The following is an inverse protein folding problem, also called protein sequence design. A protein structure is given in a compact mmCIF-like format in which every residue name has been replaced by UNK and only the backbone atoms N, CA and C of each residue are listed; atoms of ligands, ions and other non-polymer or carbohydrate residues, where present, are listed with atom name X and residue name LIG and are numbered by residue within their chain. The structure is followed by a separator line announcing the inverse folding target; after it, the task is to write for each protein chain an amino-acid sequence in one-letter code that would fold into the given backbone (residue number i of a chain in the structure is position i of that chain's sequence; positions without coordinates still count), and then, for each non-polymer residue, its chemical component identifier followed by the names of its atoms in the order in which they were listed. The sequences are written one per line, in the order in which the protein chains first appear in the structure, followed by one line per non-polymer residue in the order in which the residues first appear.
data_IF_264325926298
#
_entry.id   IF_264325926298
#
_cell.length_a   1.000
_cell.length_b   1.000
_cell.length_c   1.000
_cell.angle_alpha   90.00
_cell.angle_beta   90.00
_cell.angle_gamma   90.00
#
_symmetry.space_group_name_H-M   'P 1'
#
loop_
_entity.id
_entity.type
_entity.pdbx_description
1 polymer ?
#
# COMPACT_ATOMS: atom_id res chain seq x y z
N UNK A 1 12.48 -2.45 3.76
CA UNK A 1 11.29 -2.08 3.75
C UNK A 1 10.97 -0.85 4.34
N UNK A 2 10.55 0.23 4.52
CA UNK A 2 9.53 1.07 5.48
C UNK A 2 8.53 1.55 5.61
N UNK A 3 7.49 1.38 6.46
CA UNK A 3 5.90 1.75 6.30
C UNK A 3 6.15 3.40 6.55
N UNK A 4 5.26 4.20 5.80
CA UNK A 4 5.38 5.94 6.08
C UNK A 4 4.13 5.98 6.06
N UNK A 5 4.13 7.03 7.04
CA UNK A 5 2.63 7.87 6.82
C UNK A 5 2.45 8.89 7.75
N UNK A 6 1.43 9.74 7.38
CA UNK A 6 1.16 10.85 8.54
C UNK A 6 0.39 10.18 9.59
N UNK A 7 0.45 10.95 10.97
CA UNK A 7 -0.25 10.09 11.87
C UNK A 7 -2.03 9.78 11.86
N UNK A 8 -2.46 8.93 12.45
CA UNK A 8 -3.55 8.20 11.88
C UNK A 8 -4.03 7.27 10.63
N UNK A 9 -3.28 7.62 9.34
CA UNK A 9 -3.08 6.78 8.34
C UNK A 9 -3.31 5.22 8.57
N UNK A 10 -2.94 4.75 9.53
CA UNK A 10 -2.79 3.32 10.14
C UNK A 10 -1.67 2.64 9.70
N UNK A 11 -0.62 2.76 9.93
CA UNK A 11 1.04 2.79 9.59
C UNK A 11 1.25 1.43 10.47
N UNK A 12 0.96 2.16 12.12
CA UNK A 12 1.25 1.27 12.87
C UNK A 12 0.24 -0.38 12.69
N UNK A 13 -1.28 -0.15 12.46
CA UNK A 13 -1.91 -1.04 12.20
C UNK A 13 -1.20 -2.29 10.97
N UNK A 14 -1.13 -1.14 10.02
CA UNK A 14 -0.76 -1.74 8.73
C UNK A 14 0.92 -2.77 9.04
N UNK A 15 1.68 -2.10 9.68
CA UNK A 15 2.91 -3.46 9.91
C UNK A 15 2.11 -4.28 11.09
N UNK A 16 1.85 -4.24 12.06
CA UNK A 16 1.13 -5.27 13.12
C UNK A 16 0.57 -6.43 11.97
N UNK A 17 -0.37 -6.21 10.84
CA UNK A 17 -0.95 -6.76 10.06
C UNK A 17 -0.16 -7.89 9.25
N UNK A 18 1.09 -7.01 8.74
CA UNK A 18 1.92 -7.75 8.07
C UNK A 18 2.76 -8.98 8.81
N UNK A 19 3.11 -8.17 10.29
CA UNK A 19 4.04 -9.50 11.17
C UNK A 19 2.89 -10.33 11.69
N UNK A 20 1.69 -10.27 11.49
CA UNK A 20 1.12 -11.16 12.04
C UNK A 20 0.46 -12.25 10.44
N UNK A 21 0.51 -11.89 9.32
CA UNK A 21 0.36 -12.36 8.04
C UNK A 21 1.78 -13.47 8.14
N UNK A 22 2.95 -12.66 8.00
CA UNK A 22 4.45 -13.42 7.90
C UNK A 22 4.59 -14.50 8.97
N UNK A 23 3.62 -15.01 10.00
CA UNK A 23 3.81 -15.56 11.24
C UNK A 23 4.68 -15.32 11.90
N UNK A 24 5.28 -13.90 12.39
CA UNK A 24 6.00 -13.31 13.14
C UNK A 24 5.61 -13.39 14.96
N UNK A 25 4.53 -12.60 14.51
CA UNK A 25 3.36 -12.35 15.73
C UNK A 25 2.65 -13.44 15.64
N UNK A 26 2.10 -14.03 17.22
CA UNK A 26 1.06 -14.82 17.18
C UNK A 26 -0.08 -14.25 18.25
N UNK A 27 0.09 -13.27 18.74
CA UNK A 27 -0.56 -12.25 19.81
C UNK A 27 -0.59 -10.94 19.05
N UNK A 28 -1.79 -10.38 18.75
CA UNK A 28 -2.10 -8.83 18.52
C UNK A 28 -2.72 -8.30 19.65
N UNK A 29 -2.10 -7.25 20.32
CA UNK A 29 -2.82 -6.35 21.18
C UNK A 29 -3.71 -5.74 20.37
N UNK A 30 -4.73 -5.52 20.29
CA UNK A 30 -5.27 -4.06 19.86
C UNK A 30 -4.88 -3.00 19.96
N UNK A 31 -4.11 -2.14 19.03
CA UNK A 31 -3.86 -0.60 19.35
C UNK A 31 -4.45 -0.04 19.80
N UNK A 32 -5.93 0.15 20.34
CA UNK A 32 -6.53 0.80 21.29
C UNK A 32 -6.63 0.11 22.47
N UNK A 33 -6.34 -1.19 23.06
CA UNK A 33 -6.02 -1.80 24.18
C UNK A 33 -4.55 -1.64 24.67
N UNK A 34 -3.82 -0.55 24.09
CA UNK A 34 -2.52 -0.32 24.64
C UNK A 34 -1.07 -1.12 24.37
N UNK A 35 -1.67 -2.55 23.79
CA UNK A 35 -0.69 -3.70 23.35
C UNK A 35 -0.10 -3.82 22.09
N UNK A 36 -0.36 -2.58 21.23
CA UNK A 36 0.93 -2.61 20.19
C UNK A 36 2.19 -3.14 20.27
N UNK A 37 2.72 -4.27 19.57
CA UNK A 37 4.01 -4.78 19.55
C UNK A 37 5.33 -3.98 19.24
N UNK A 38 4.88 -2.85 18.22
CA UNK A 38 6.22 -1.95 17.79
C UNK A 38 6.32 -0.92 18.84
N UNK A 39 5.32 -0.41 19.43
CA UNK A 39 5.03 0.54 20.39
C UNK A 39 5.31 0.20 21.55
N UNK A 40 6.59 -0.29 21.90
CA UNK A 40 6.81 -1.03 22.87
C UNK A 40 7.05 0.01 24.41
N UNK A 41 7.01 1.57 24.04
CA UNK A 41 7.40 2.87 25.28
C UNK A 41 6.15 3.26 25.85
N UNK A 42 6.12 3.15 26.94
CA UNK A 42 4.80 3.59 27.56
C UNK A 42 4.17 5.02 27.15
N UNK A 43 4.89 5.97 26.51
CA UNK A 43 4.77 7.07 25.67
C UNK A 43 4.46 7.02 24.35
N UNK A 44 4.94 6.23 23.92
CA UNK A 44 4.11 5.87 22.68
C UNK A 44 2.69 5.32 22.90
N UNK A 45 2.47 4.21 23.74
CA UNK A 45 1.18 3.83 24.24
C UNK A 45 -0.02 4.73 24.19
N UNK A 46 0.80 5.60 25.48
CA UNK A 46 -0.49 6.53 26.11
C UNK A 46 -0.59 7.73 24.81
N UNK A 47 0.03 7.72 23.81
CA UNK A 47 -0.30 8.79 22.81
C UNK A 47 -0.61 8.46 21.62
N UNK A 48 -0.97 7.04 21.34
CA UNK A 48 -1.20 6.55 20.09
C UNK A 48 -0.26 6.83 19.09
N UNK A 49 0.99 7.21 19.09
CA UNK A 49 1.85 7.73 18.05
C UNK A 49 2.78 6.60 18.44
N UNK A 50 3.88 6.52 17.07
CA UNK A 50 5.20 5.71 17.03
C UNK A 50 6.11 6.92 16.64
N UNK A 51 7.07 6.81 18.22
CA UNK A 51 8.04 7.78 18.56
C UNK A 51 9.51 7.48 17.90
N UNK A 52 9.66 6.46 18.15
CA UNK A 52 11.01 5.69 18.04
C UNK A 52 11.09 4.21 16.89
N UNK A 53 12.01 4.67 15.75
CA UNK A 53 11.89 3.79 14.94
C UNK A 53 12.17 1.63 15.21
N UNK A 54 11.71 1.18 15.10
CA UNK A 54 11.27 -0.19 15.20
C UNK A 54 11.83 -0.98 13.83
N UNK A 55 13.09 -2.19 14.01
CA UNK A 55 13.28 -2.91 13.08
C UNK A 55 13.15 -4.27 13.13
N UNK A 56 12.46 -5.12 12.56
CA UNK A 56 11.73 -6.10 12.64
C UNK A 56 11.81 -7.08 11.40
N UNK A 57 12.83 -8.35 11.39
CA UNK A 57 12.44 -8.76 10.28
C UNK A 57 11.64 -10.11 10.13
N UNK A 58 11.32 -10.09 9.22
CA UNK A 58 9.45 -11.27 8.73
C UNK A 58 10.20 -11.69 7.59
N UNK A 59 9.22 -12.86 7.09
CA UNK A 59 9.96 -13.84 6.35
C UNK A 59 8.08 -14.23 5.75
N UNK A 60 7.88 -13.63 4.30
CA UNK A 60 7.17 -13.73 3.53
C UNK A 60 7.07 -14.33 2.02
N UNK A 61 6.35 -15.84 2.28
CA UNK A 61 7.02 -16.50 1.02
C UNK A 61 8.28 -17.16 1.49
N UNK A 62 9.46 -16.87 0.16
CA UNK A 62 10.42 -17.09 -0.15
C UNK A 62 11.48 -15.87 0.14
N UNK A 63 10.87 -14.59 0.37
CA UNK A 63 11.64 -13.50 0.78
C UNK A 63 11.81 -13.37 2.39
N UNK A 64 12.91 -13.15 2.53
CA UNK A 64 12.91 -11.91 3.78
C UNK A 64 12.88 -10.59 3.58
N UNK A 65 11.78 -10.44 4.57
CA UNK A 65 11.41 -8.71 4.96
C UNK A 65 12.18 -7.74 6.13
N UNK A 66 13.14 -7.00 5.56
CA UNK A 66 13.95 -5.96 7.14
C UNK A 66 12.31 -4.76 7.00
N UNK A 67 11.65 -4.52 8.10
CA UNK A 67 10.80 -3.47 8.35
C UNK A 67 11.09 -2.98 9.03
N UNK A 68 11.57 -1.47 8.58
CA UNK A 68 11.80 -0.38 9.33
C UNK A 68 9.94 0.77 9.79
N UNK A 69 9.84 0.51 11.08
CA UNK A 69 8.28 1.50 11.19
C UNK A 69 8.73 2.82 11.21
N UNK A 70 8.49 3.82 10.54
CA UNK A 70 9.06 5.16 10.56
C UNK A 70 8.13 5.96 11.35
N UNK A 71 8.41 7.07 12.41
CA UNK A 71 7.42 7.73 13.57
C UNK A 71 6.80 8.54 11.60
N UNK A 72 5.32 9.06 12.24
CA UNK A 72 4.61 9.31 11.69
C UNK A 72 4.46 10.89 11.66
N UNK A 73 4.77 11.54 12.90
CA UNK A 73 4.72 12.79 13.30
C UNK A 73 5.65 13.47 13.16
N UNK A 74 5.63 14.92 12.34
CA UNK A 74 6.15 15.78 11.71
C UNK A 74 7.32 16.52 12.92
N UNK A 75 7.02 16.20 13.80
CA UNK A 75 7.73 16.47 15.12
C UNK A 75 8.95 15.38 15.39
N UNK A 76 9.49 14.35 15.10
CA UNK A 76 9.97 13.40 14.84
C UNK A 76 10.90 13.11 13.45
N UNK A 77 11.29 14.41 12.58
CA UNK A 77 11.90 14.78 11.07
C UNK A 77 13.47 14.05 11.07
N UNK A 78 13.94 13.86 12.43
CA UNK A 78 15.47 13.41 12.25
C UNK A 78 15.20 11.77 12.07
N UNK A 79 14.47 11.28 12.89
CA UNK A 79 14.31 9.53 12.84
C UNK A 79 13.67 9.04 11.88
N UNK A 80 12.64 9.93 11.08
CA UNK A 80 12.25 9.67 9.76
C UNK A 80 13.34 9.68 8.69
N UNK A 81 14.21 10.81 8.55
CA UNK A 81 15.32 11.42 7.82
C UNK A 81 16.32 9.86 7.49
N UNK A 82 16.47 9.65 9.22
CA UNK A 82 17.25 8.44 9.84
C UNK A 82 16.94 6.99 8.76
N UNK A 83 15.52 6.58 8.86
CA UNK A 83 15.14 5.33 8.35
C UNK A 83 15.10 5.56 7.01
N UNK A 84 14.95 6.54 6.26
CA UNK A 84 14.66 6.37 5.01
C UNK A 84 16.00 6.81 3.91
N UNK A 85 17.16 6.95 4.93
CA UNK A 85 18.53 7.20 4.48
C UNK A 85 19.06 5.33 4.34
N UNK A 86 18.54 4.90 4.91
CA UNK A 86 19.03 2.73 5.19
C UNK A 86 17.78 1.92 4.51
N UNK A 87 16.57 2.41 3.90
CA UNK A 87 15.64 1.78 3.27
C UNK A 87 15.87 1.85 1.67
N UNK A 88 15.97 0.19 1.36
CA UNK A 88 15.89 -0.06 -0.51
C UNK A 88 14.07 0.39 -1.13
N UNK A 89 13.48 0.46 -0.16
CA UNK A 89 11.65 0.95 -0.44
C UNK A 89 11.55 0.85 0.55
N UNK A 90 9.89 2.08 0.23
CA UNK A 90 9.38 1.96 1.33
C UNK A 90 7.55 1.98 0.55
N UNK A 91 6.22 1.63 1.78
CA UNK A 91 5.12 1.71 1.55
C UNK A 91 4.67 2.87 2.29
N UNK A 92 3.92 4.16 0.93
CA UNK A 92 3.44 4.93 1.55
C UNK A 92 1.78 4.96 2.08
N UNK A 93 1.73 5.16 3.19
CA UNK A 93 0.13 4.76 3.43
C UNK A 93 -0.64 6.21 3.65
N UNK A 94 -1.63 5.74 3.49
CA UNK A 94 -2.80 6.73 2.95
C UNK A 94 -4.10 6.86 3.83
N UNK A 95 -4.82 7.68 4.41
CA UNK A 95 -6.25 7.03 4.30
C UNK A 95 -7.71 7.04 3.66
N UNK A 96 -8.11 6.63 3.43
CA UNK A 96 -8.82 6.18 2.06
C UNK A 96 -9.61 7.49 2.07
N UNK A 97 -10.03 8.11 2.84
CA UNK A 97 -11.11 9.49 3.62
C UNK A 97 -10.23 10.88 3.18
N UNK A 98 -9.22 10.98 3.51
CA UNK A 98 -8.87 12.22 3.53
C UNK A 98 -7.53 12.32 2.64
N UNK A 99 -7.35 11.10 1.75
CA UNK A 99 -6.50 11.40 1.17
C UNK A 99 -4.55 11.37 1.41
N UNK A 100 -4.18 12.88 0.31
CA UNK A 100 -2.99 13.35 0.80
C UNK A 100 -3.25 14.38 1.47
N UNK A 101 -2.63 14.65 2.80
CA UNK A 101 -2.67 15.75 3.93
C UNK A 101 -1.37 16.37 4.01
N UNK A 102 -1.41 17.34 4.29
CA UNK A 102 0.00 18.33 4.32
C UNK A 102 1.22 17.85 4.93
N UNK A 103 0.56 16.45 5.98
CA UNK A 103 1.78 16.01 6.55
C UNK A 103 2.02 14.97 5.89
N UNK A 104 1.77 14.16 4.96
CA UNK A 104 1.91 13.16 4.02
C UNK A 104 2.68 14.21 2.70
N UNK A 105 2.54 14.98 2.50
CA UNK A 105 3.80 15.92 1.84
C UNK A 105 4.94 15.71 2.04
N UNK A 106 5.00 16.28 3.31
CA UNK A 106 6.53 16.05 4.14
C UNK A 106 7.19 14.82 4.32
N UNK A 107 6.40 13.80 4.83
CA UNK A 107 7.25 12.37 4.43
C UNK A 107 7.33 11.84 3.16
N UNK A 108 6.56 12.35 2.14
CA UNK A 108 6.66 12.36 0.82
C UNK A 108 7.74 13.23 0.03
N UNK A 109 8.06 14.36 0.61
CA UNK A 109 9.22 14.91 0.15
C UNK A 109 10.47 14.51 0.67
N UNK A 110 10.54 14.13 1.75
CA UNK A 110 12.02 13.44 2.75
C UNK A 110 12.20 12.23 2.10
N UNK A 111 11.55 11.46 1.76
CA UNK A 111 11.45 9.67 0.81
C UNK A 111 11.92 10.05 -0.66
N UNK A 112 11.44 11.37 -0.88
CA UNK A 112 12.09 11.59 -2.35
C UNK A 112 13.78 12.07 -2.61
N UNK A 113 13.82 12.92 -1.00
CA UNK A 113 15.21 13.71 -1.13
C UNK A 113 16.39 12.34 -0.91
N UNK A 114 15.88 11.57 -0.25
CA UNK A 114 16.62 10.21 -0.06
C UNK A 114 16.46 9.37 -1.65
N UNK A 115 15.87 9.28 -2.52
CA UNK A 115 15.23 8.70 -3.52
C UNK A 115 15.08 7.45 -3.48
N UNK A 116 13.88 7.01 -2.14
CA UNK A 116 13.70 5.62 -1.81
C UNK A 116 12.82 5.52 -2.72
N UNK A 117 12.63 4.33 -3.66
CA UNK A 117 11.23 3.68 -4.49
C UNK A 117 10.03 3.46 -3.38
N UNK A 118 9.37 3.36 -3.75
CA UNK A 118 7.96 3.75 -3.28
C UNK A 118 6.66 2.78 -3.96
N UNK A 119 6.01 2.19 -2.94
CA UNK A 119 4.73 1.84 -3.29
C UNK A 119 3.57 2.68 -2.31
N UNK A 120 2.05 3.38 -2.84
CA UNK A 120 1.19 3.53 -2.52
C UNK A 120 -0.02 3.22 -1.47
N UNK A 121 -0.35 2.44 -0.49
CA UNK A 121 -1.38 2.17 -0.28
C UNK A 121 -2.28 2.84 1.06
N UNK A 122 -3.44 2.77 -0.12
CA UNK A 122 -4.78 3.60 0.47
C UNK A 122 -5.81 2.50 1.38
N UNK A 123 -5.68 3.17 2.60
CA UNK A 123 -5.81 2.25 3.80
C UNK A 123 -7.04 2.47 4.18
N UNK A 124 -7.54 1.93 5.47
CA UNK A 124 -9.18 2.58 5.96
C UNK A 124 -10.59 2.63 5.18
N UNK A 125 -10.29 1.72 3.57
CA UNK A 125 -11.44 1.56 2.65
C UNK A 125 -12.84 1.16 3.59
N UNK A 126 -12.49 0.88 4.47
CA UNK A 126 -14.08 0.53 5.43
C UNK A 126 -14.77 1.95 6.32
N UNK A 127 -13.63 2.51 6.02
CA UNK A 127 -14.10 4.02 7.03
C UNK A 127 -15.40 4.89 6.10
N UNK A 128 -16.46 5.30 6.53
CA UNK A 128 -17.51 6.51 6.05
C UNK A 128 -16.48 7.57 5.07
N UNK A 129 -17.07 7.72 4.14
CA UNK A 129 -16.13 8.66 2.79
C UNK A 129 -15.13 7.93 2.55
N UNK A 130 -14.72 7.14 2.81
CA UNK A 130 -13.57 6.54 1.98
C UNK A 130 -13.36 6.27 0.43
N UNK A 131 -12.98 7.50 -0.03
CA UNK A 131 -12.87 7.02 -1.61
C UNK A 131 -11.54 7.00 -2.59
N UNK A 132 -10.84 5.79 -3.02
CA UNK A 132 -9.74 5.62 -3.70
C UNK A 132 -9.43 6.39 -4.82
N UNK A 133 -10.60 6.76 -5.68
CA UNK A 133 -10.23 7.78 -6.58
C UNK A 133 -9.89 9.01 -6.33
N UNK A 134 -10.50 9.60 -5.39
CA UNK A 134 -10.16 10.77 -4.76
C UNK A 134 -8.86 10.88 -4.37
N UNK A 135 -8.50 9.73 -3.70
CA UNK A 135 -6.70 9.19 -2.78
C UNK A 135 -5.84 9.72 -4.17
N UNK A 136 -6.29 8.49 -4.79
CA UNK A 136 -5.65 8.62 -6.52
C UNK A 136 -5.26 10.06 -7.10
N UNK A 137 -6.33 10.92 -7.05
CA UNK A 137 -6.14 12.17 -7.33
C UNK A 137 -5.54 13.51 -6.77
N UNK A 138 -5.79 13.24 -5.61
CA UNK A 138 -4.86 14.02 -4.69
C UNK A 138 -3.42 13.82 -4.17
N UNK A 139 -3.14 12.25 -4.56
CA UNK A 139 -1.65 11.76 -4.97
C UNK A 139 -0.80 12.42 -6.42
N UNK A 140 -1.66 12.84 -7.27
CA UNK A 140 -1.14 13.47 -8.17
C UNK A 140 -1.30 15.08 -8.32
N UNK A 141 -1.96 15.67 -7.59
CA UNK A 141 -2.39 16.79 -7.61
C UNK A 141 -1.77 17.67 -6.49
N UNK A 142 -1.45 17.14 -5.33
CA UNK A 142 -0.64 17.54 -3.69
C UNK A 142 1.01 17.17 -4.02
N UNK A 143 1.22 15.58 -4.26
CA UNK A 143 2.60 15.32 -4.48
C UNK A 143 3.36 15.51 -5.48
N UNK A 144 2.43 16.07 -6.70
CA UNK A 144 3.29 15.93 -7.82
C UNK A 144 3.89 14.61 -8.34
N UNK A 145 3.15 13.45 -8.11
CA UNK A 145 3.47 11.88 -8.62
C UNK A 145 2.60 11.70 -9.15
N UNK A 146 3.24 10.74 -9.97
CA UNK A 146 2.39 9.59 -11.04
C UNK A 146 1.19 8.44 -10.24
N UNK A 147 0.29 8.39 -9.86
CA UNK A 147 -0.16 7.25 -9.50
C UNK A 147 -0.19 6.18 -10.42
N UNK A 148 -0.39 5.06 -10.11
CA UNK A 148 -0.37 3.36 -11.25
C UNK A 148 -0.97 3.03 -10.38
N UNK A 149 -2.45 3.00 -10.53
CA UNK A 149 -3.79 2.09 -9.67
C UNK A 149 -3.11 0.61 -10.37
N UNK A 150 -2.70 -0.25 -9.16
CA UNK A 150 -2.61 -1.92 -9.19
C UNK A 150 -4.12 -2.79 -9.05
N UNK A 151 -4.62 -1.78 -8.42
CA UNK A 151 -6.09 -2.17 -7.78
C UNK A 151 -7.25 -1.28 -7.89
N UNK A 152 -8.95 -1.59 -7.86
CA UNK A 152 -9.86 -1.20 -8.01
C UNK A 152 -10.33 -1.84 -6.82
N UNK A 153 -10.82 -0.65 -5.70
CA UNK A 153 -11.76 -1.14 -4.36
C UNK A 153 -13.09 -2.03 -4.97
N UNK A 154 -13.70 -2.94 -4.41
CA UNK A 154 -14.95 -3.71 -4.36
C UNK A 154 -15.79 -3.63 -3.31
N UNK A 155 -16.58 -2.09 -3.81
CA UNK A 155 -17.35 -1.71 -2.62
C UNK A 155 -16.86 -0.48 -2.45
N UNK A 156 -17.37 0.54 -1.17
CA UNK A 156 -17.14 1.55 -0.08
C UNK A 156 -17.42 1.15 0.99
N UNK A 157 -16.16 2.16 1.92
CA UNK A 157 -16.89 1.79 3.72
C UNK A 157 -17.57 0.45 4.28
N UNK A 158 -18.38 0.38 4.62
CA UNK A 158 -18.56 -0.71 5.60
C UNK A 158 -19.39 -1.89 4.02
N UNK A 159 -19.45 -1.60 3.05
CA UNK A 159 -19.68 -2.80 2.22
C UNK A 159 -18.49 -2.74 1.41
N UNK A 160 -17.61 -2.26 1.70
CA UNK A 160 -16.17 -2.46 0.96
C UNK A 160 -15.53 -4.48 1.84
N UNK A 161 -15.89 -5.09 0.07
CA UNK A 161 -15.22 -6.46 0.36
C UNK A 161 -14.02 -7.32 0.01
N UNK A 162 -13.75 -6.17 -0.82
CA UNK A 162 -12.06 -6.64 -1.59
C UNK A 162 -11.88 -5.91 -2.37
N UNK A 163 -10.94 -6.17 -3.31
CA UNK A 163 -9.80 -5.59 -4.75
C UNK A 163 -9.95 -6.10 -5.40
N UNK A 164 -10.23 -5.72 -7.05
CA UNK A 164 -9.88 -5.99 -8.11
C UNK A 164 -8.45 -6.20 -8.63
N UNK A 165 -7.84 -7.01 -8.77
CA UNK A 165 -6.49 -7.27 -8.82
C UNK A 165 -6.22 -6.85 -10.52
N UNK A 166 -5.44 -5.61 -10.96
CA UNK A 166 -5.69 -5.31 -12.46
C UNK A 166 -4.78 -6.09 -12.86
N UNK A 167 -3.77 -6.64 -12.38
CA UNK A 167 -2.41 -7.00 -12.88
C UNK A 167 -2.97 -8.77 -13.47
N UNK A 168 -3.41 -9.31 -12.23
CA UNK A 168 -4.23 -10.89 -12.98
C UNK A 168 -5.78 -10.91 -13.30
N UNK A 169 -6.49 -9.80 -13.46
CA UNK A 169 -7.58 -9.79 -13.97
C UNK A 169 -8.38 -10.43 -13.01
N UNK A 170 -8.50 -10.31 -12.07
CA UNK A 170 -9.51 -11.36 -10.86
C UNK A 170 -9.72 -10.70 -9.12
N UNK A 171 -10.67 -11.09 -9.34
CA UNK A 171 -11.50 -9.99 -7.89
C UNK A 171 -10.78 -11.30 -6.57
N UNK A 172 -10.16 -10.17 -5.70
CA UNK A 172 -9.75 -10.33 -4.66
C UNK A 172 -10.75 -10.43 -3.41
N UNK A 173 -11.44 -11.19 -3.09
CA UNK A 173 -12.64 -10.96 -1.93
C UNK A 173 -12.55 -11.52 -0.47
N UNK A 174 -12.71 -11.08 0.69
CA UNK A 174 -12.63 -11.17 2.04
C UNK A 174 -14.23 -10.61 2.48
N UNK A 175 -15.45 -11.84 2.72
CA UNK A 175 -16.84 -11.58 2.00
C UNK A 175 -16.94 -12.00 4.26
N UNK A 176 -18.12 -11.41 4.54
CA UNK A 176 -18.34 -11.13 5.82
C UNK A 176 -17.05 -10.83 7.04
N UNK A 177 -17.46 -11.05 8.47
CA UNK A 177 -16.33 -10.94 9.22
C UNK A 177 -14.79 -11.44 9.20
N UNK A 178 -14.23 -10.51 8.31
CA UNK A 178 -12.71 -12.01 8.32
C UNK A 178 -11.50 -11.57 9.29
N UNK A 179 -11.64 -12.72 9.65
CA UNK A 179 -10.51 -13.58 11.12
C UNK A 179 -8.82 -12.95 10.60
N UNK A 180 -8.42 -12.45 11.40
CA UNK A 180 -6.85 -12.16 11.04
C UNK A 180 -6.23 -13.70 10.76
N UNK A 181 -5.74 -13.58 9.49
CA UNK A 181 -5.11 -15.17 9.09
C UNK A 181 -6.07 -15.75 7.92
N UNK A 182 -6.88 -15.14 7.74
CA UNK A 182 -8.40 -15.76 6.90
C UNK A 182 -6.99 -15.22 5.51
N UNK A 183 -7.48 -15.96 4.60
CA UNK A 183 -7.23 -15.85 3.06
C UNK A 183 -8.61 -15.18 2.17
N UNK A 184 -8.25 -14.54 1.47
CA UNK A 184 -8.82 -14.14 0.07
C UNK A 184 -10.01 -15.20 -0.79
N UNK A 185 -10.83 -15.40 -1.20
CA UNK A 185 -11.32 -16.02 -2.15
C UNK A 185 -11.17 -15.50 -3.63
N UNK A 186 -10.31 -16.07 -4.60
CA UNK A 186 -9.90 -15.45 -5.93
C UNK A 186 -11.58 -16.09 -6.84
N UNK A 187 -11.52 -14.92 -7.41
CA UNK A 187 -13.39 -14.65 -8.33
C UNK A 187 -13.16 -14.00 -9.50
N UNK A 188 -14.33 -14.07 -10.20
CA UNK A 188 -14.43 -13.39 -11.55
C UNK A 188 -14.76 -11.54 -11.40
N UNK A 189 -14.26 -11.04 -11.85
CA UNK A 189 -14.53 -9.23 -11.77
C UNK A 189 -15.70 -8.87 -11.64
N UNK A 190 -16.44 -8.65 -11.08
CA UNK A 190 -18.11 -7.68 -10.61
C UNK A 190 -18.16 -7.29 -11.70
N UNK A 191 -19.66 -7.06 -12.48
CA UNK A 191 -19.20 -6.77 -13.73
C UNK A 191 -19.89 -5.18 -13.58
N UNK A 192 -20.11 -4.75 -12.74
CA UNK A 192 -20.21 -2.79 -12.57
C UNK A 192 -19.15 -2.84 -12.54
N UNK A 193 -17.86 -3.68 -11.94
CA UNK A 193 -16.72 -3.30 -12.56
C UNK A 193 -15.99 -3.11 -13.47
N UNK A 194 -16.20 -4.06 -14.38
CA UNK A 194 -15.78 -4.91 -15.55
C UNK A 194 -15.25 -3.77 -16.15
N UNK A 195 -16.41 -2.83 -17.08
CA UNK A 195 -15.51 -1.88 -17.49
C UNK A 195 -14.24 -1.01 -17.40
N UNK A 196 -14.58 -0.73 -15.73
CA UNK A 196 -13.49 0.46 -15.10
C UNK A 196 -12.06 -0.64 -14.73
N UNK A 197 -12.49 -2.03 -14.70
CA UNK A 197 -11.24 -2.31 -14.64
C UNK A 197 -10.79 -2.98 -16.14
N UNK A 198 -11.41 -2.73 -16.85
CA UNK A 198 -10.29 -2.76 -18.75
C UNK A 198 -10.39 -1.49 -18.91
N UNK A 199 -10.59 -0.06 -18.31
CA UNK A 199 -9.94 1.06 -18.54
C UNK A 199 -8.91 1.34 -18.06
N UNK A 200 -8.68 1.29 -16.67
CA UNK A 200 -7.44 1.05 -15.70
C UNK A 200 -6.62 -0.31 -15.78
N UNK A 201 -6.54 -1.19 -16.17
CA UNK A 201 -6.02 -2.34 -17.06
C UNK A 201 -4.81 -1.71 -18.30
N UNK A 202 -5.79 -1.00 -19.01
CA UNK A 202 -5.30 -0.37 -20.12
C UNK A 202 -4.26 0.75 -19.88
N UNK A 203 -4.59 1.60 -19.17
CA UNK A 203 -3.75 2.45 -18.43
C UNK A 203 -2.40 1.47 -17.30
N UNK A 204 -3.05 1.23 -17.26
CA UNK A 204 -1.86 0.59 -16.45
C UNK A 204 -0.88 -0.78 -17.63
N UNK A 205 -1.31 -1.25 -18.51
CA UNK A 205 -0.38 -1.82 -19.27
C UNK A 205 -0.06 -1.02 -20.20
N UNK A 206 -0.30 0.27 -20.89
CA UNK A 206 0.34 1.52 -21.37
C UNK A 206 1.55 1.92 -20.64
N UNK A 207 1.37 2.28 -19.44
CA UNK A 207 2.36 2.69 -18.86
C UNK A 207 3.73 1.60 -18.45
N UNK A 208 3.50 0.46 -18.28
CA UNK A 208 4.24 -0.38 -18.59
C UNK A 208 5.05 -0.90 -19.56
N UNK A 209 4.33 -0.90 -20.56
CA UNK A 209 5.34 -0.85 -22.42
C UNK A 209 6.38 0.28 -22.92
N UNK A 210 5.63 1.31 -22.06
CA UNK A 210 6.60 2.47 -22.24
C UNK A 210 7.97 2.17 -21.21
N UNK A 211 7.82 1.30 -20.46
CA UNK A 211 9.16 1.06 -19.90
C UNK A 211 10.65 0.56 -20.25
N UNK A 212 10.05 -0.42 -21.68
CA UNK A 212 10.59 -1.08 -22.22
C UNK A 212 10.18 -1.19 -24.04
N UNK A 213 11.70 -1.23 -25.01
CA UNK A 213 11.06 -0.94 -26.18
C UNK A 213 10.57 -2.30 -26.94
N UNK A 214 10.45 -3.00 -26.43
CA UNK A 214 10.25 -4.66 -26.82
C UNK A 214 9.06 -4.89 -25.96
N UNK A 215 8.53 -4.44 -25.20
CA UNK A 215 7.14 -4.56 -24.76
C UNK A 215 6.08 -3.09 -25.10
N UNK A 216 6.41 -1.97 -25.65
CA UNK A 216 6.51 -0.91 -26.66
C UNK A 216 6.06 -1.74 -27.77
N UNK A 217 6.81 -2.38 -28.75
CA UNK A 217 6.44 -3.08 -30.01
C UNK A 217 5.26 -3.77 -29.86
N UNK A 218 5.48 -4.84 -28.54
CA UNK A 218 4.45 -5.64 -28.35
C UNK A 218 2.86 -4.78 -27.87
N UNK A 219 2.84 -4.10 -27.49
CA UNK A 219 1.67 -3.07 -27.32
C UNK A 219 0.88 -2.26 -28.82
N UNK A 220 1.88 -1.75 -29.45
CA UNK A 220 1.57 -1.18 -30.71
C UNK A 220 0.74 -2.33 -31.50
N UNK A 221 1.91 -3.81 -31.79
CA UNK A 221 1.35 -5.01 -32.16
C UNK A 221 0.36 -5.46 -31.89
N UNK A 222 -0.75 -4.81 -30.69
CA UNK A 222 -1.77 -5.01 -30.12
C UNK A 222 -1.70 -7.20 -29.59
N UNK A 223 -0.29 -7.08 -29.31
CA UNK A 223 -0.37 -8.29 -28.70
C UNK A 223 -0.37 -8.32 -27.29
N UNK A 224 -1.54 -9.21 -26.58
CA UNK A 224 -1.25 -9.16 -24.84
C UNK A 224 -0.09 -9.12 -24.15
N UNK A 225 0.35 -8.22 -23.25
CA UNK A 225 1.49 -8.82 -22.25
C UNK A 225 1.23 -9.86 -21.72
N UNK A 226 1.97 -10.59 -21.28
CA UNK A 226 1.74 -11.62 -19.69
C UNK A 226 1.82 -10.81 -18.48
N UNK A 227 1.17 -11.77 -17.55
CA UNK A 227 1.38 -11.34 -16.23
C UNK A 227 2.71 -11.23 -15.52
N UNK A 228 3.65 -11.66 -16.35
CA UNK A 228 5.30 -11.59 -15.76
C UNK A 228 6.00 -10.08 -16.36
N UNK A 229 5.70 -10.33 -17.50
CA UNK A 229 6.27 -9.24 -18.32
C UNK A 229 5.54 -7.32 -17.77
N UNK A 230 4.39 -7.63 -17.29
CA UNK A 230 3.52 -6.81 -16.85
C UNK A 230 3.91 -6.60 -15.31
N UNK A 231 4.48 -7.65 -14.19
CA UNK A 231 5.33 -7.60 -12.98
C UNK A 231 6.77 -6.92 -13.45
N UNK A 232 7.47 -7.62 -14.13
CA UNK A 232 8.75 -6.59 -15.04
C UNK A 232 8.67 -5.35 -14.81
N UNK A 233 7.74 -5.26 -15.65
CA UNK A 233 7.56 -3.53 -16.11
C UNK A 233 7.02 -2.97 -14.64
N UNK A 234 6.36 -3.31 -14.06
CA UNK A 234 6.10 -2.51 -12.42
C UNK A 234 7.47 -2.27 -11.63
N UNK A 235 8.25 -3.58 -11.99
CA UNK A 235 9.15 -3.19 -11.07
C UNK A 235 10.33 -2.32 -11.57
N UNK A 236 10.36 -2.09 -12.95
CA UNK A 236 11.21 -0.87 -13.44
C UNK A 236 10.94 -0.06 -13.06
N UNK A 237 9.16 0.41 -13.24
CA UNK A 237 8.50 1.50 -13.07
C UNK A 237 8.85 2.27 -11.59
N UNK A 238 8.95 0.76 -10.26
CA UNK A 238 8.77 1.10 -9.34
C UNK A 238 10.17 1.74 -9.01
N UNK A 239 11.60 0.59 -9.55
CA UNK A 239 12.75 1.37 -9.10
C UNK A 239 13.26 2.81 -9.80
N UNK A 240 12.80 2.82 -10.91
CA UNK A 240 13.24 4.54 -11.44
C UNK A 240 12.35 5.30 -10.85
N UNK A 241 11.29 5.27 -10.08
CA UNK A 241 10.52 5.98 -9.35
C UNK A 241 9.89 7.01 -10.61
N UNK A 242 9.27 6.19 -11.78
CA UNK A 242 8.51 6.47 -12.79
C UNK A 242 7.41 6.93 -12.32
N UNK A 243 6.40 6.41 -12.17
CA UNK A 243 5.09 5.97 -11.36
C UNK A 243 5.63 5.28 -10.11
N UNK A 244 4.27 5.28 -8.87
CA UNK A 244 4.21 4.61 -8.21
C UNK A 244 2.68 3.96 -7.93
N UNK A 245 2.83 2.35 -8.15
CA UNK A 245 1.72 1.57 -7.54
C UNK A 245 0.91 2.31 -6.73
N UNK A 246 -0.60 2.21 -6.85
CA UNK A 246 -1.28 2.56 -5.88
C UNK A 246 -2.34 1.23 -5.39
N UNK A 247 -1.98 0.57 -4.09
CA UNK A 247 -3.01 -0.42 -3.72
C UNK A 247 -4.16 0.12 -2.81
N UNK A 248 -5.01 -0.74 -2.09
CA UNK A 248 -6.25 -0.62 -1.47
C UNK A 248 -6.65 -1.73 -0.45
N UNK A 249 -6.37 -0.77 0.55
CA UNK A 249 -7.44 -2.33 1.55
C UNK A 249 -8.06 -1.49 2.96
N UNK A 250 -7.66 -2.23 3.96
CA UNK A 250 -8.18 -2.06 5.53
C UNK A 250 -7.91 -3.29 6.18
N UNK A 251 -6.43 -2.50 6.64
CA UNK A 251 -5.94 -3.10 7.76
C UNK A 251 -6.80 -3.78 8.97
N UNK A 252 -7.36 -2.31 9.50
CA UNK A 252 -8.54 -2.66 10.55
C UNK A 252 -9.38 -4.15 10.54
N UNK A 253 -9.98 -3.60 9.40
CA UNK A 253 -10.71 -5.14 8.44
C UNK A 253 -10.03 -6.22 8.06
N UNK A 254 -8.44 -6.43 8.25
CA UNK A 254 -7.74 -7.69 7.51
C UNK A 254 -7.86 -7.83 6.56
N UNK A 255 -8.54 -7.08 5.45
CA UNK A 255 -8.79 -6.85 3.84
C UNK A 255 -7.23 -5.76 3.29
N UNK A 256 -7.01 -6.74 1.94
CA UNK A 256 -6.00 -6.29 1.32
C UNK A 256 -4.73 -5.77 1.59
N UNK A 257 -3.95 -6.21 2.84
CA UNK A 257 -3.11 -6.41 3.30
C UNK A 257 -2.07 -7.53 2.63
N UNK A 258 -2.60 -8.33 2.40
CA UNK A 258 -1.46 -10.07 1.68
C UNK A 258 -1.26 -9.66 0.42
N UNK A 259 -2.82 -8.85 -0.30
CA UNK A 259 -1.72 -8.71 -2.03
C UNK A 259 -1.09 -7.47 -2.01
N UNK A 260 -0.68 -6.53 -1.09
CA UNK A 260 0.23 -5.40 -0.54
C UNK A 260 1.63 -6.22 -0.51
N UNK A 261 1.54 -7.17 0.47
CA UNK A 261 3.25 -7.98 0.52
C UNK A 261 3.28 -8.68 -0.62
#
# INVERSE_FOLDING_TARGET
IGIMAHIDAGKTTTTERILYYTGLNYKIGEVHDGAATMDWMEEEQKRGITITSAAITCFWKDHQINIIDTPGHVDFTVEVERSLRVLDGAVAVFDGKEGVEPQSEQVWRQATKYDVPRICFVNKMDKLGADFYFTVRTIKERLGATPLPLQLPIGSENDFIGVVDLVEMRALTWRGEVKIGEDYTVEEIPADLAEKAAEYRTALVEAVAETDDELMELYLGGEELTVEQIKHGIRKIVTDRIAYPVLCGSAYKNKGVQPML
#
